data_IF_571618045423
#
_entry.id   IF_571618045423
#
_cell.length_a   1.000
_cell.length_b   1.000
_cell.length_c   1.000
_cell.angle_alpha   90.00
_cell.angle_beta   90.00
_cell.angle_gamma   90.00
#
_symmetry.space_group_name_H-M   'P 1'
#
loop_
_entity.id
_entity.type
_entity.pdbx_description
1 polymer ?
#
# COMPACT_ATOMS: atom_id res chain seq x y z
N UNK A 1 5.11 1.55 10.08
CA UNK A 1 4.19 0.77 9.64
C UNK A 1 3.06 -0.18 10.21
N UNK A 2 2.05 -0.60 10.01
CA UNK A 2 1.79 -2.00 10.74
C UNK A 2 1.39 -3.32 9.47
N UNK A 3 1.68 -4.08 10.26
CA UNK A 3 1.16 -5.43 9.39
C UNK A 3 0.10 -6.18 10.42
N UNK A 4 -1.09 -6.47 9.86
CA UNK A 4 -2.21 -7.24 10.79
C UNK A 4 -2.43 -8.05 9.56
N UNK A 5 -1.80 -9.26 9.69
CA UNK A 5 -2.02 -10.43 8.55
C UNK A 5 -2.08 -10.11 6.92
N UNK A 6 -3.36 -9.95 6.42
CA UNK A 6 -3.61 -9.83 5.46
C UNK A 6 -3.67 -8.10 5.05
N UNK A 7 -3.17 -7.50 5.86
CA UNK A 7 -3.33 -6.08 5.68
C UNK A 7 -2.00 -5.16 6.16
N UNK A 8 -1.59 -4.11 5.04
CA UNK A 8 -0.56 -3.34 5.57
C UNK A 8 -0.90 -1.75 5.45
N UNK A 9 -0.87 -1.13 6.93
CA UNK A 9 -1.10 -0.08 7.38
C UNK A 9 -0.04 0.65 6.74
N UNK A 10 0.14 2.10 6.65
CA UNK A 10 0.85 2.57 6.25
C UNK A 10 0.58 4.29 6.53
N UNK A 11 1.04 4.91 7.24
CA UNK A 11 0.57 6.32 8.10
C UNK A 11 1.91 7.26 7.87
N UNK A 12 0.49 8.62 6.68
CA UNK A 12 1.99 9.47 5.77
C UNK A 12 1.24 10.94 5.77
N UNK A 13 1.85 11.64 7.06
CA UNK A 13 1.17 12.67 7.57
C UNK A 13 -0.39 12.68 7.59
N UNK A 14 -1.33 13.19 7.35
CA UNK A 14 -2.73 13.36 7.43
C UNK A 14 -3.12 11.67 6.26
N UNK A 15 -2.61 11.33 5.90
CA UNK A 15 -2.87 10.06 5.28
C UNK A 15 -2.82 8.70 5.71
N UNK A 16 -4.07 7.38 6.11
CA UNK A 16 -4.29 5.88 6.26
C UNK A 16 -3.84 5.19 4.71
N UNK A 17 -3.31 5.22 4.49
CA UNK A 17 -3.55 4.04 3.25
C UNK A 17 -3.43 2.64 3.77
N UNK A 18 -4.38 1.82 3.57
CA UNK A 18 -4.17 0.45 3.50
C UNK A 18 -4.22 -0.64 2.83
N UNK A 19 -3.09 -1.16 2.52
CA UNK A 19 -3.23 -2.16 1.45
C UNK A 19 -3.55 -3.53 2.19
N UNK A 20 -4.29 -4.10 1.42
CA UNK A 20 -4.79 -5.05 1.99
C UNK A 20 -4.37 -6.42 0.53
N UNK A 21 -4.03 -7.54 1.17
CA UNK A 21 -4.07 -8.86 0.25
C UNK A 21 -2.94 -10.06 1.00
N UNK A 22 -2.08 -10.50 -0.19
CA UNK A 22 -1.37 -11.83 0.43
C UNK A 22 0.07 -11.64 0.17
N UNK A 23 0.80 -12.36 1.72
CA UNK A 23 2.38 -11.96 1.07
C UNK A 23 2.62 -10.89 1.14
N UNK A 24 2.57 -9.54 2.68
CA UNK A 24 2.41 -8.62 2.25
C UNK A 24 4.12 -8.12 2.95
N UNK A 25 5.06 -8.97 3.21
CA UNK A 25 6.13 -8.76 3.74
C UNK A 25 7.34 -8.06 3.09
N UNK A 26 6.97 -8.93 1.62
CA UNK A 26 8.68 -7.89 0.56
C UNK A 26 7.97 -6.54 0.29
N UNK A 27 6.66 -6.27 0.70
CA UNK A 27 6.22 -4.95 0.07
C UNK A 27 6.58 -4.04 1.32
N UNK A 28 6.37 -4.35 2.87
CA UNK A 28 6.94 -3.91 3.51
C UNK A 28 8.08 -3.52 3.80
N UNK A 29 9.05 -4.50 3.42
CA UNK A 29 10.67 -4.41 3.66
C UNK A 29 10.58 -3.39 2.34
N UNK A 30 10.45 -3.60 1.01
CA UNK A 30 10.79 -2.52 -0.20
C UNK A 30 10.17 -1.37 0.52
N UNK A 31 9.41 -1.31 1.11
CA UNK A 31 8.90 0.37 1.44
C UNK A 31 9.64 0.62 2.43
N UNK A 32 10.17 -0.09 3.40
CA UNK A 32 11.19 0.66 4.40
C UNK A 32 12.45 0.67 4.13
N UNK A 33 12.91 0.27 3.23
CA UNK A 33 13.95 0.39 2.38
C UNK A 33 14.04 1.52 1.14
N UNK A 34 12.64 1.96 1.33
CA UNK A 34 12.40 3.41 0.20
C UNK A 34 12.67 3.03 -1.16
N UNK A 35 12.64 1.66 -1.79
CA UNK A 35 12.48 0.61 -2.71
C UNK A 35 11.81 1.08 -3.83
N UNK A 36 10.83 1.06 -3.05
CA UNK A 36 9.24 1.16 -3.77
C UNK A 36 8.60 2.30 -4.76
N UNK A 37 8.33 2.38 -5.82
CA UNK A 37 8.09 3.76 -6.57
C UNK A 37 6.62 3.75 -6.51
N UNK A 38 6.32 2.73 -7.14
CA UNK A 38 4.54 2.11 -7.19
C UNK A 38 4.04 1.11 -7.17
N UNK A 39 3.03 1.50 -6.61
CA UNK A 39 2.06 -0.09 -6.02
C UNK A 39 0.96 -0.09 -6.68
N UNK A 40 0.19 -1.35 -7.02
CA UNK A 40 -1.16 -0.87 -8.09
C UNK A 40 -2.13 -2.15 -7.42
N UNK A 41 -3.24 -2.53 -7.23
CA UNK A 41 -4.14 -3.32 -6.96
C UNK A 41 -4.03 -4.25 -7.88
N UNK A 42 -4.45 -5.71 -8.07
CA UNK A 42 -4.34 -6.73 -8.78
C UNK A 42 -5.57 -6.58 -9.95
N UNK A 43 -5.46 -6.14 -11.34
CA UNK A 43 -6.45 -5.90 -12.28
C UNK A 43 -7.64 -6.50 -12.12
N UNK A 44 -7.48 -8.04 -11.90
CA UNK A 44 -8.26 -9.11 -11.59
C UNK A 44 -9.29 -8.90 -10.64
N UNK A 45 -8.66 -8.27 -9.37
CA UNK A 45 -9.07 -8.48 -7.86
C UNK A 45 -9.15 -9.90 -7.58
N UNK A 46 -8.32 -10.81 -8.14
CA UNK A 46 -8.69 -12.08 -7.95
C UNK A 46 -7.29 -12.57 -7.81
N UNK A 47 -7.11 -13.56 -6.78
CA UNK A 47 -5.58 -14.44 -6.30
C UNK A 47 -5.37 -15.22 -7.14
N UNK A 48 -4.78 -15.47 -8.18
CA UNK A 48 -4.42 -16.53 -9.06
C UNK A 48 -3.03 -17.77 -8.33
N UNK A 49 -2.78 -16.66 -7.68
CA UNK A 49 -1.55 -17.57 -6.50
C UNK A 49 -0.15 -17.57 -7.73
N UNK A 50 -0.10 -16.67 -8.58
CA UNK A 50 1.00 -17.11 -9.46
C UNK A 50 2.25 -16.15 -9.51
N UNK A 51 1.68 -14.95 -8.09
CA UNK A 51 2.58 -14.03 -7.99
C UNK A 51 2.82 -14.22 -6.28
N UNK A 52 4.16 -14.15 -6.14
CA UNK A 52 4.66 -14.32 -4.49
C UNK A 52 4.10 -12.94 -3.79
N UNK A 53 3.30 -11.92 -4.11
CA UNK A 53 2.71 -10.77 -3.22
C UNK A 53 1.45 -10.64 -4.42
N UNK A 54 0.41 -10.81 -3.63
CA UNK A 54 -0.96 -10.00 -4.22
C UNK A 54 -1.78 -8.79 -3.66
N UNK A 55 -1.90 -7.56 -4.49
CA UNK A 55 -2.49 -6.74 -3.47
C UNK A 55 -4.12 -6.51 -4.21
N UNK A 56 -4.84 -6.86 -3.12
CA UNK A 56 -6.27 -7.14 -3.89
C UNK A 56 -7.01 -5.42 -3.85
N UNK A 57 -6.31 -5.00 -2.66
CA UNK A 57 -6.99 -3.48 -2.59
C UNK A 57 -6.35 -2.39 -1.80
N UNK A 58 -5.77 -0.99 -2.29
CA UNK A 58 -5.42 -0.20 -1.80
C UNK A 58 -6.25 0.74 -1.44
N UNK A 59 -6.68 1.41 0.28
CA UNK A 59 -7.81 2.18 0.59
C UNK A 59 -7.17 3.39 0.74
N UNK A 60 -7.31 4.22 0.76
CA UNK A 60 -6.46 5.88 1.29
C UNK A 60 -7.71 6.72 2.18
N UNK A 61 -8.17 6.69 3.33
CA UNK A 61 -8.21 7.44 4.32
C UNK A 61 -7.59 9.06 4.44
N UNK A 62 -8.08 9.69 4.92
CA UNK A 62 -7.89 11.32 5.09
C UNK A 62 -8.19 11.90 4.02
N UNK A 63 -7.30 13.52 4.53
CA UNK A 63 -7.69 14.66 3.39
C UNK A 63 -5.84 15.21 2.91
N UNK A 64 -5.99 14.46 1.36
CA UNK A 64 -4.16 14.79 0.86
C UNK A 64 -4.60 16.26 0.84
N UNK A 65 -3.49 17.56 1.29
CA UNK A 65 -3.61 18.84 0.94
C UNK A 65 -3.40 18.81 -0.57
N UNK A 66 -4.71 19.22 -1.20
CA UNK A 66 -4.85 19.70 -2.57
C UNK A 66 -3.89 20.46 -2.66
N UNK A 67 -2.96 20.85 -3.45
CA UNK A 67 -1.44 21.59 -3.61
C UNK A 67 -0.90 22.36 -2.63
N UNK A 68 0.60 22.00 -2.93
CA UNK A 68 1.61 22.84 -2.46
C UNK A 68 1.28 23.98 -3.54
N UNK A 69 1.13 25.02 -2.08
CA UNK A 69 1.07 26.49 -2.88
C UNK A 69 2.64 26.86 -2.45
N UNK A 70 2.95 26.95 -3.51
CA UNK A 70 4.65 28.00 -3.23
C UNK A 70 4.38 29.22 -2.79
N UNK A 71 5.62 29.53 -1.71
CA UNK A 71 5.06 31.47 -1.15
C UNK A 71 5.87 31.85 -2.25
#
# INVERSE_FOLDING_TARGET
MLVDGSKLYIKAHELLVTIQGRNLDPLEEALSLEHVKWIKESPSGTDTLDAETFVESITVEGKAIEKYVEP
#
